data_IF_498568268566
#
_entry.id   IF_498568268566
#
_cell.length_a   1.000
_cell.length_b   1.000
_cell.length_c   1.000
_cell.angle_alpha   90.00
_cell.angle_beta   90.00
_cell.angle_gamma   90.00
#
_symmetry.space_group_name_H-M   'P 1'
#
loop_
_entity.id
_entity.type
_entity.pdbx_description
1 polymer ?
#
# COMPACT_ATOMS: atom_id res chain seq x y z
N UNK A 1 17.85 -18.95 -5.01
CA UNK A 1 18.55 -18.35 -3.92
C UNK A 1 19.79 -18.07 -3.44
N UNK A 2 20.26 -16.58 -3.04
CA UNK A 2 21.46 -16.45 -3.15
C UNK A 2 21.93 -16.53 -1.87
N UNK A 3 23.57 -16.33 -1.55
CA UNK A 3 24.05 -16.36 0.19
C UNK A 3 23.22 -15.54 0.49
N UNK A 4 23.14 -14.69 0.58
CA UNK A 4 22.42 -13.25 1.04
C UNK A 4 21.49 -12.73 0.85
N UNK A 5 20.12 -13.11 1.25
CA UNK A 5 19.02 -12.84 1.15
C UNK A 5 18.07 -11.77 2.28
N UNK A 6 17.44 -11.07 2.24
CA UNK A 6 16.46 -10.46 2.68
C UNK A 6 15.01 -10.11 2.53
N UNK A 7 14.20 -10.56 3.76
CA UNK A 7 12.74 -10.01 3.34
C UNK A 7 12.26 -8.71 3.49
N UNK A 8 11.76 -7.91 3.25
CA UNK A 8 11.25 -6.99 3.72
C UNK A 8 9.50 -6.73 3.83
N UNK A 9 8.87 -6.46 4.62
CA UNK A 9 7.17 -6.58 4.46
C UNK A 9 6.92 -5.31 5.22
N UNK A 10 6.31 -4.44 4.09
CA UNK A 10 5.77 -3.24 4.57
C UNK A 10 4.14 -3.27 5.12
N UNK A 11 3.61 -2.79 6.20
CA UNK A 11 2.69 -3.43 6.87
C UNK A 11 1.81 -1.46 7.01
N UNK A 12 0.80 -1.37 6.01
CA UNK A 12 -0.02 -0.60 5.91
C UNK A 12 -1.59 -0.27 6.88
N UNK A 13 -2.12 0.62 7.24
CA UNK A 13 -3.50 0.28 7.76
C UNK A 13 -4.28 -0.79 7.31
N UNK A 14 -4.65 -0.78 6.35
CA UNK A 14 -5.82 -1.83 5.52
C UNK A 14 -7.17 -1.40 6.16
N UNK A 15 -7.68 -2.42 6.11
CA UNK A 15 -9.25 -2.30 6.83
C UNK A 15 -9.41 -2.36 7.69
N UNK A 16 -8.02 -3.03 8.20
CA UNK A 16 -8.63 -3.39 9.90
C UNK A 16 -8.35 -2.27 10.63
N UNK A 17 -7.36 -1.32 10.36
CA UNK A 17 -7.16 0.17 10.88
C UNK A 17 -7.83 1.16 10.32
N UNK A 18 -8.68 0.79 9.09
CA UNK A 18 -9.56 2.05 8.36
C UNK A 18 -10.78 2.99 8.92
N UNK A 19 -11.10 4.21 8.77
CA UNK A 19 -12.21 4.27 8.82
C UNK A 19 -13.61 3.77 8.22
N UNK A 20 -14.05 2.30 9.04
CA UNK A 20 -15.14 1.55 8.13
C UNK A 20 -16.42 2.12 8.82
N UNK A 21 -17.70 2.15 7.43
CA UNK A 21 -18.88 2.55 7.22
C UNK A 21 -18.95 3.33 7.67
N UNK A 22 -20.83 3.63 7.53
CA UNK A 22 -21.46 5.32 8.22
C UNK A 22 -21.33 5.91 9.55
N UNK A 23 -19.66 6.69 9.67
CA UNK A 23 -19.76 7.26 10.97
C UNK A 23 -18.12 6.62 11.42
N UNK A 24 -17.86 7.78 12.16
CA UNK A 24 -16.75 7.64 12.43
C UNK A 24 -16.42 6.41 13.83
N UNK A 25 -15.42 5.47 13.31
CA UNK A 25 -15.96 4.01 13.96
C UNK A 25 -14.27 4.43 14.60
N UNK A 26 -13.07 5.51 14.53
CA UNK A 26 -12.11 5.78 15.35
C UNK A 26 -12.27 5.00 16.87
N UNK A 27 -11.92 3.91 16.74
CA UNK A 27 -11.44 3.36 18.40
C UNK A 27 -11.97 2.06 17.86
N UNK A 28 -12.83 1.65 17.51
CA UNK A 28 -12.95 -0.13 17.88
C UNK A 28 -11.85 -0.38 17.02
N UNK A 29 -11.08 -0.26 16.18
CA UNK A 29 -10.00 -1.22 15.83
C UNK A 29 -8.69 -1.05 16.28
N UNK A 30 -8.13 -0.14 17.79
CA UNK A 30 -6.98 0.19 17.96
C UNK A 30 -6.30 -1.23 18.13
N UNK A 31 -6.11 -2.00 17.72
CA UNK A 31 -5.02 -3.30 18.15
C UNK A 31 -4.15 -3.07 16.91
N UNK A 32 -3.17 -3.32 17.50
CA UNK A 32 -1.58 -3.32 16.94
C UNK A 32 -1.50 -4.26 15.60
N UNK A 33 -1.03 -3.52 14.78
CA UNK A 33 -0.60 -4.34 13.79
C UNK A 33 0.30 -5.10 13.78
N UNK A 34 -0.04 -6.38 12.98
CA UNK A 34 1.67 -7.44 13.20
C UNK A 34 1.36 -8.17 11.98
N UNK A 35 1.99 -8.98 11.92
CA UNK A 35 2.57 -9.97 10.42
C UNK A 35 2.65 -11.32 10.92
N UNK A 36 2.13 -12.82 10.40
CA UNK A 36 2.37 -13.82 10.35
C UNK A 36 2.66 -14.35 9.28
N UNK A 37 3.99 -15.10 9.41
CA UNK A 37 4.51 -15.30 7.94
C UNK A 37 5.26 -16.72 7.98
N UNK A 38 5.39 -17.49 6.80
CA UNK A 38 6.21 -18.46 6.77
C UNK A 38 6.59 -18.71 5.21
N UNK A 39 7.90 -18.99 5.01
CA UNK A 39 8.79 -19.32 4.08
C UNK A 39 9.54 -20.95 4.00
N UNK A 40 8.18 -21.68 3.05
CA UNK A 40 9.01 -23.06 2.76
C UNK A 40 10.07 -23.31 2.06
N UNK A 41 11.10 -23.53 2.15
CA UNK A 41 12.26 -23.51 1.03
C UNK A 41 12.95 -24.81 0.53
N UNK A 42 12.18 -25.47 -0.47
CA UNK A 42 13.21 -27.02 -1.26
C UNK A 42 14.19 -26.63 -2.21
N UNK A 43 15.05 -27.54 -1.39
CA UNK A 43 16.46 -27.21 -2.40
C UNK A 43 16.11 -28.63 -3.41
N UNK A 44 17.17 -28.27 -4.63
CA UNK A 44 17.60 -29.40 -5.05
C UNK A 44 18.08 -30.91 -4.82
N UNK A 45 18.76 -30.83 -3.75
CA UNK A 45 19.27 -32.10 -3.52
C UNK A 45 18.62 -32.33 -2.46
N UNK A 46 16.90 -32.35 -2.28
CA UNK A 46 15.75 -32.51 -1.63
C UNK A 46 15.92 -31.99 0.08
N UNK A 47 16.92 -31.38 0.33
CA UNK A 47 16.61 -30.77 1.64
C UNK A 47 15.50 -29.44 1.63
N UNK A 48 15.02 -29.00 2.89
CA UNK A 48 14.08 -28.22 3.45
C UNK A 48 14.56 -26.99 4.30
N UNK A 49 14.27 -26.04 4.46
CA UNK A 49 13.98 -25.17 4.88
C UNK A 49 12.99 -24.52 5.63
N UNK A 50 12.14 -24.37 6.44
CA UNK A 50 11.25 -23.56 7.38
C UNK A 50 11.63 -21.97 8.17
N UNK A 51 11.56 -20.92 7.58
CA UNK A 51 11.95 -19.65 7.99
C UNK A 51 10.55 -19.18 8.21
N UNK A 52 10.21 -18.98 9.66
CA UNK A 52 9.30 -17.91 10.40
C UNK A 52 9.38 -16.55 10.93
N UNK A 53 8.00 -16.22 11.16
CA UNK A 53 8.44 -14.84 11.58
C UNK A 53 8.70 -14.60 12.98
N UNK A 54 9.42 -14.39 13.45
CA UNK A 54 9.65 -14.16 15.08
C UNK A 54 10.75 -13.02 15.79
N UNK A 55 11.08 -13.32 17.08
CA UNK A 55 12.04 -12.44 17.27
C UNK A 55 13.20 -11.91 16.58
N UNK A 56 13.80 -12.39 15.62
CA UNK A 56 15.18 -12.59 15.08
C UNK A 56 14.94 -10.97 13.96
N UNK A 57 13.53 -11.03 13.27
CA UNK A 57 12.90 -9.71 12.51
C UNK A 57 13.33 -8.46 13.17
N UNK A 58 13.24 -7.33 12.62
CA UNK A 58 13.42 -6.03 13.39
C UNK A 58 12.26 -5.14 12.40
N UNK A 59 11.93 -4.09 12.98
CA UNK A 59 11.24 -3.20 12.38
C UNK A 59 11.23 -1.47 12.71
N UNK A 60 10.95 -1.16 11.51
CA UNK A 60 11.44 0.15 11.44
C UNK A 60 10.23 0.98 11.29
N UNK A 61 9.89 2.57 10.91
CA UNK A 61 9.11 3.40 10.35
C UNK A 61 9.75 3.36 8.57
N UNK A 62 8.58 3.27 7.89
CA UNK A 62 8.96 3.48 6.39
C UNK A 62 8.86 4.91 6.10
N UNK A 63 9.18 4.96 4.24
CA UNK A 63 8.70 6.08 3.80
C UNK A 63 7.31 6.42 3.61
N UNK A 64 6.45 5.72 3.42
CA UNK A 64 5.25 5.24 3.80
C UNK A 64 4.62 6.22 5.31
N UNK A 65 4.81 7.49 4.98
CA UNK A 65 4.26 8.10 6.57
C UNK A 65 2.65 8.03 7.08
N UNK A 66 1.71 7.47 5.98
CA UNK A 66 0.77 7.50 6.44
C UNK A 66 -0.06 6.22 4.94
N UNK A 67 -1.01 5.74 5.41
CA UNK A 67 -1.66 4.82 4.28
C UNK A 67 -2.80 4.84 5.36
N UNK A 68 -4.35 4.66 4.45
CA UNK A 68 -5.53 4.59 4.51
C UNK A 68 -5.95 4.77 3.59
N UNK A 69 -7.37 3.35 3.34
CA UNK A 69 -7.95 3.26 2.32
C UNK A 69 -8.85 4.36 1.92
N UNK A 70 -9.70 5.36 2.50
CA UNK A 70 -10.13 6.30 2.29
C UNK A 70 -9.32 7.80 2.27
N UNK A 71 -8.63 7.61 3.08
CA UNK A 71 -7.96 9.35 3.06
C UNK A 71 -6.22 9.08 2.11
N UNK A 72 -5.86 8.16 1.51
CA UNK A 72 -4.62 8.03 0.61
C UNK A 72 -3.21 7.52 1.60
N UNK A 73 -2.48 7.64 0.42
CA UNK A 73 -1.17 7.80 0.87
C UNK A 73 -0.07 8.88 0.91
N UNK A 74 0.82 8.81 2.30
CA UNK A 74 1.58 9.90 2.21
C UNK A 74 2.67 9.84 2.33
N UNK A 75 3.87 9.52 1.06
CA UNK A 75 5.07 9.20 1.10
C UNK A 75 6.08 9.80 0.92
N UNK A 76 6.70 10.06 1.67
CA UNK A 76 7.97 11.06 1.70
C UNK A 76 9.58 9.96 1.50
N UNK A 77 9.92 10.63 0.19
CA UNK A 77 11.27 10.17 -0.20
C UNK A 77 12.71 10.38 0.78
N UNK A 78 12.31 11.62 0.95
CA UNK A 78 13.48 12.07 2.09
C UNK A 78 13.55 11.33 3.20
N UNK A 79 12.51 10.28 3.73
CA UNK A 79 12.59 9.82 5.21
C UNK A 79 13.89 8.86 5.10
N UNK A 80 14.74 8.54 6.03
CA UNK A 80 15.77 7.42 6.02
C UNK A 80 14.58 6.64 7.28
N UNK A 81 14.95 5.50 6.88
CA UNK A 81 14.62 4.23 8.10
C UNK A 81 16.29 3.82 8.35
N UNK A 82 16.54 4.14 9.60
CA UNK A 82 17.35 4.15 9.88
C UNK A 82 17.41 3.37 11.39
N UNK A 83 16.50 3.64 12.44
CA UNK A 83 15.82 3.13 13.38
C UNK A 83 15.19 2.14 13.97
N UNK A 84 15.52 0.83 13.28
CA UNK A 84 15.54 -0.75 13.34
C UNK A 84 15.30 -0.89 14.94
N UNK A 85 14.43 -1.37 15.61
CA UNK A 85 14.01 -2.02 16.51
C UNK A 85 13.82 -3.58 16.58
N UNK A 86 13.70 -4.24 17.54
CA UNK A 86 13.35 -5.37 17.77
C UNK A 86 12.03 -5.64 18.03
N UNK A 87 11.28 -6.46 17.08
CA UNK A 87 9.51 -6.71 17.06
C UNK A 87 9.24 -7.41 18.32
N UNK A 88 8.08 -7.54 18.89
CA UNK A 88 7.24 -7.74 19.67
C UNK A 88 6.07 -9.25 19.10
N UNK A 89 6.64 -10.03 19.80
CA UNK A 89 5.50 -11.26 19.11
C UNK A 89 4.28 -11.17 20.04
N UNK A 90 3.07 -10.86 19.18
CA UNK A 90 1.85 -10.95 19.98
C UNK A 90 1.30 -12.32 20.08
N UNK A 91 0.59 -12.82 21.50
CA UNK A 91 -0.26 -13.87 21.55
C UNK A 91 -2.03 -13.80 21.24
N UNK A 92 -1.88 -13.56 20.11
CA UNK A 92 -3.25 -14.13 19.07
C UNK A 92 -3.40 -15.41 19.08
N UNK A 93 -4.91 -15.77 19.21
CA UNK A 93 -5.32 -16.85 18.65
C UNK A 93 -4.64 -17.57 17.18
N UNK A 94 -4.21 -18.13 17.07
CA UNK A 94 -3.99 -18.57 15.64
C UNK A 94 -4.90 -19.56 14.66
N UNK A 95 -5.94 -19.99 15.50
CA UNK A 95 -7.11 -20.90 15.24
C UNK A 95 -7.87 -20.07 14.21
N UNK A 96 -8.28 -18.88 14.47
CA UNK A 96 -9.01 -17.87 13.48
C UNK A 96 -8.21 -17.77 11.89
N UNK A 97 -7.66 -18.06 11.90
CA UNK A 97 -6.50 -18.09 10.67
C UNK A 97 -7.16 -19.15 9.54
N UNK A 98 -7.64 -18.79 8.47
CA UNK A 98 -8.25 -19.27 7.74
C UNK A 98 -7.55 -19.04 6.33
N UNK A 99 -7.54 -20.05 5.45
CA UNK A 99 -7.04 -19.89 4.00
C UNK A 99 -7.64 -18.91 3.12
N UNK A 100 -7.30 -17.81 2.32
CA UNK A 100 -7.69 -17.54 1.36
C UNK A 100 -8.48 -18.24 0.72
N UNK A 101 -9.73 -17.61 0.57
CA UNK A 101 -11.29 -18.13 -0.48
C UNK A 101 -11.12 -17.61 -1.57
N UNK A 102 -10.99 -16.53 -1.93
CA UNK A 102 -11.15 -15.85 -3.08
C UNK A 102 -9.74 -15.60 -3.78
N UNK A 103 -9.92 -15.42 -5.43
CA UNK A 103 -9.06 -14.94 -5.72
C UNK A 103 -7.84 -14.14 -5.53
N UNK A 104 -6.70 -14.35 -5.90
CA UNK A 104 -5.62 -13.13 -5.40
C UNK A 104 -5.63 -12.07 -6.34
N UNK A 105 -5.35 -11.12 -5.44
CA UNK A 105 -5.10 -9.61 -6.64
C UNK A 105 -3.98 -9.72 -6.90
N UNK A 106 -3.90 -9.37 -8.50
CA UNK A 106 -2.93 -9.34 -9.25
C UNK A 106 -2.67 -8.34 -9.73
N UNK A 107 -1.56 -8.16 -10.36
CA UNK A 107 -1.66 -7.03 -11.67
C UNK A 107 -2.08 -7.60 -13.32
N UNK A 108 -2.57 -7.33 -13.61
CA UNK A 108 -3.25 -8.02 -14.62
C UNK A 108 -2.85 -7.27 -16.27
N UNK A 109 -2.47 -5.99 -16.16
CA UNK A 109 -2.35 -5.07 -17.49
C UNK A 109 -2.24 -3.64 -16.78
N UNK A 110 -0.81 -3.29 -17.83
CA UNK A 110 -0.37 -1.81 -17.51
C UNK A 110 -1.15 -1.03 -18.85
N UNK A 111 -2.10 -0.50 -18.35
CA UNK A 111 -2.51 0.79 -18.94
C UNK A 111 -2.13 2.07 -19.68
N UNK A 112 -1.36 3.02 -20.06
CA UNK A 112 -1.00 4.34 -21.32
C UNK A 112 -1.76 4.80 -20.46
N UNK A 113 -1.38 5.82 -20.51
CA UNK A 113 -1.94 7.66 -20.31
C UNK A 113 -2.11 7.62 -21.92
N UNK A 114 -3.91 7.96 -21.96
CA UNK A 114 -4.22 8.43 -23.62
C UNK A 114 -4.10 9.97 -23.77
N UNK A 115 -4.22 10.60 -22.59
CA UNK A 115 -3.38 12.06 -23.08
C UNK A 115 -3.61 12.75 -21.64
N UNK A 116 -2.81 14.23 -21.64
CA UNK A 116 -3.02 14.93 -20.53
C UNK A 116 -3.59 16.27 -20.65
N UNK A 117 -4.25 16.49 -19.82
CA UNK A 117 -5.44 17.94 -20.16
C UNK A 117 -5.18 18.95 -19.24
N UNK A 118 -4.78 20.35 -19.49
CA UNK A 118 -5.10 20.73 -18.81
C UNK A 118 -6.99 21.44 -18.77
N UNK A 119 -7.30 21.22 -17.13
CA UNK A 119 -8.57 21.58 -17.34
C UNK A 119 -9.00 23.37 -16.87
N UNK A 120 -9.69 23.59 -17.64
CA UNK A 120 -10.56 25.31 -17.54
C UNK A 120 -9.95 25.63 -16.05
N UNK A 121 -10.21 25.03 -14.79
CA UNK A 121 -9.58 25.39 -13.63
C UNK A 121 -8.09 25.62 -13.32
N UNK A 122 -7.44 25.11 -14.39
CA UNK A 122 -5.90 24.49 -14.09
C UNK A 122 -5.17 23.49 -13.80
N UNK A 123 -5.91 22.61 -13.26
CA UNK A 123 -5.52 21.40 -13.00
C UNK A 123 -5.24 20.25 -14.30
N UNK A 124 -4.03 19.69 -13.82
CA UNK A 124 -3.54 18.49 -14.96
C UNK A 124 -4.11 17.16 -15.08
N UNK A 125 -5.04 17.10 -15.68
CA UNK A 125 -5.41 15.32 -15.53
C UNK A 125 -4.92 14.76 -16.26
N UNK A 126 -4.32 13.58 -16.06
CA UNK A 126 -4.33 12.24 -16.89
C UNK A 126 -5.47 11.17 -17.37
N UNK A 127 -5.49 11.50 -18.18
CA UNK A 127 -6.82 10.38 -18.74
C UNK A 127 -5.63 9.03 -19.28
N UNK A 128 -7.07 7.97 -18.44
CA UNK A 128 -6.68 6.45 -19.24
C UNK A 128 -7.56 6.26 -20.42
N UNK A 129 -8.44 7.21 -20.40
CA UNK A 129 -9.47 6.46 -21.59
C UNK A 129 -10.72 5.71 -21.48
N UNK A 130 -10.46 4.93 -20.08
CA UNK A 130 -11.54 3.87 -19.19
C UNK A 130 -11.31 4.28 -17.96
N UNK A 131 -12.20 3.50 -17.12
CA UNK A 131 -12.40 3.50 -15.84
C UNK A 131 -11.04 2.22 -15.53
N UNK A 132 -10.60 1.96 -14.57
CA UNK A 132 -9.30 1.10 -13.58
C UNK A 132 -9.78 1.01 -12.52
N UNK A 133 -9.64 -0.21 -12.28
CA UNK A 133 -9.63 -0.40 -11.02
C UNK A 133 -7.74 -1.00 -10.11
N UNK A 134 -6.68 -0.18 -9.97
CA UNK A 134 -5.22 -0.45 -9.77
C UNK A 134 -5.34 1.32 -8.93
N UNK A 135 -3.30 1.04 -9.10
CA UNK A 135 -2.64 2.34 -8.94
C UNK A 135 -1.89 2.89 -10.02
N UNK A 136 -1.45 4.10 -9.71
CA UNK A 136 -0.39 4.82 -10.85
C UNK A 136 0.74 4.44 -10.58
N UNK A 137 1.56 4.36 -11.75
CA UNK A 137 3.22 4.04 -12.10
C UNK A 137 3.40 5.46 -12.68
N UNK A 138 4.64 6.07 -12.30
CA UNK A 138 4.79 7.45 -12.96
C UNK A 138 6.38 7.45 -12.05
N UNK A 139 7.30 7.70 -13.37
CA UNK A 139 8.75 8.46 -13.00
C UNK A 139 8.84 10.48 -12.84
N UNK A 140 9.17 10.28 -11.75
CA UNK A 140 9.22 11.89 -11.46
C UNK A 140 10.84 12.10 -11.13
N UNK A 141 11.56 13.61 -12.75
CA UNK A 141 12.61 13.92 -11.83
C UNK A 141 12.26 15.31 -11.01
N UNK A 142 12.63 14.97 -9.73
CA UNK A 142 12.39 16.50 -8.78
C UNK A 142 14.11 16.93 -8.50
N UNK A 143 14.01 18.24 -7.86
CA UNK A 143 15.32 18.94 -7.40
C UNK A 143 15.20 18.56 -5.64
N UNK A 144 13.70 18.16 -5.45
CA UNK A 144 14.33 17.40 -3.77
C UNK A 144 12.97 18.56 -3.21
N UNK A 145 12.27 18.21 -2.23
CA UNK A 145 11.35 18.82 -1.59
C UNK A 145 10.18 19.28 -2.14
N UNK A 146 10.43 18.79 -3.36
CA UNK A 146 8.70 19.09 -4.12
C UNK A 146 7.78 18.26 -3.12
N UNK A 147 6.63 18.68 -3.00
CA UNK A 147 4.97 18.54 -3.08
C UNK A 147 4.52 18.31 -4.56
N UNK A 148 4.19 16.59 -4.25
CA UNK A 148 3.32 15.78 -5.26
C UNK A 148 2.13 15.58 -4.97
N UNK A 149 0.77 16.11 -5.37
CA UNK A 149 -0.20 15.54 -4.98
C UNK A 149 -1.38 14.55 -6.47
N UNK A 150 -1.59 13.69 -6.00
CA UNK A 150 -2.19 12.60 -7.20
C UNK A 150 -3.55 12.25 -6.65
N UNK A 151 -4.61 12.65 -7.13
CA UNK A 151 -6.30 12.55 -6.90
C UNK A 151 -6.70 11.58 -8.30
N UNK A 152 -7.23 10.80 -7.45
CA UNK A 152 -8.49 10.53 -8.73
C UNK A 152 -9.79 10.44 -8.51
N UNK A 153 -9.96 10.75 -9.68
CA UNK A 153 -11.71 10.87 -10.44
C UNK A 153 -11.84 10.24 -11.38
N UNK A 154 -13.43 9.81 -11.55
CA UNK A 154 -13.91 9.07 -12.46
C UNK A 154 -14.33 9.77 -13.83
N UNK A 155 -14.84 11.22 -13.92
CA UNK A 155 -15.49 12.06 -14.51
C UNK A 155 -15.02 13.73 -14.44
N UNK A 156 -15.08 14.28 -14.88
CA UNK A 156 -14.84 15.82 -15.12
C UNK A 156 -15.95 16.17 -14.82
N UNK A 157 -16.22 17.28 -14.02
CA UNK A 157 -18.15 18.14 -13.89
C UNK A 157 -18.05 18.75 -14.57
N UNK A 158 -19.17 19.72 -15.07
CA UNK A 158 -20.37 19.77 -16.27
C UNK A 158 -19.18 20.91 -17.20
N UNK A 159 -18.30 21.49 -16.57
CA UNK A 159 -17.47 23.14 -17.15
C UNK A 159 -16.42 22.77 -17.46
N UNK A 160 -15.73 20.88 -17.29
CA UNK A 160 -14.77 20.43 -17.56
C UNK A 160 -13.43 20.15 -16.50
N UNK A 161 -13.90 20.79 -15.53
CA UNK A 161 -12.90 20.52 -14.16
C UNK A 161 -12.62 19.38 -13.87
N UNK A 162 -11.63 18.83 -13.17
CA UNK A 162 -11.44 17.86 -12.23
C UNK A 162 -12.77 17.62 -10.80
N UNK A 163 -13.09 16.24 -10.69
CA UNK A 163 -14.33 16.07 -9.96
C UNK A 163 -14.21 15.43 -9.19
N UNK A 164 -13.86 15.22 -7.91
CA UNK A 164 -14.03 13.95 -7.07
C UNK A 164 -14.77 14.42 -5.75
N UNK A 165 -16.10 15.31 -5.67
CA UNK A 165 -16.87 15.32 -4.62
C UNK A 165 -17.84 14.09 -4.36
N UNK A 166 -17.29 12.86 -5.45
CA UNK A 166 -18.67 11.81 -5.08
C UNK A 166 -17.52 10.94 -4.35
N UNK A 167 -16.44 10.92 -3.77
CA UNK A 167 -15.49 10.32 -3.12
C UNK A 167 -15.77 10.10 -1.86
N UNK A 168 -15.55 9.69 -1.07
CA UNK A 168 -15.44 9.42 0.35
C UNK A 168 -13.87 10.50 0.88
#
# INVERSE_FOLDING_TARGET
>A
IREDNSIMVTVGRGWLRSRMGLGDIEGRMRRPCGIIGAIHIQYEDGSEDLLHTDTSWLCAESRTRFSEIYDGEIYDATFETDNWQSVQVLSWPKETLIPQEGEEIREMERICAKSVIITPGGETVVDFGQEVTGYVEFTLEAKGHELIRIQHGEVLDKNGNFYNENYR
#
